data_IF_366680651263
#
_entry.id   IF_366680651263
#
_cell.length_a   1.000
_cell.length_b   1.000
_cell.length_c   1.000
_cell.angle_alpha   90.00
_cell.angle_beta   90.00
_cell.angle_gamma   90.00
#
_symmetry.space_group_name_H-M   'P 1'
#
loop_
_entity.id
_entity.type
_entity.pdbx_description
1 polymer ?
#
# COMPACT_ATOMS: atom_id res chain seq x y z
N UNK A 1 -42.85 -21.23 26.09
CA UNK A 1 -42.12 -21.11 25.12
C UNK A 1 -41.45 -20.21 24.34
N UNK A 2 -41.98 -18.76 24.65
CA UNK A 2 -40.67 -17.79 24.06
C UNK A 2 -39.25 -17.16 24.78
N UNK A 3 -39.14 -17.93 25.88
CA UNK A 3 -37.76 -17.60 26.68
C UNK A 3 -37.16 -19.24 26.26
N UNK A 4 -37.28 -19.93 25.56
CA UNK A 4 -36.71 -21.15 24.65
C UNK A 4 -36.61 -20.69 23.21
N UNK A 5 -37.05 -20.07 22.87
CA UNK A 5 -36.53 -19.32 21.46
C UNK A 5 -35.59 -18.36 21.67
N UNK A 6 -35.07 -17.52 22.04
CA UNK A 6 -34.17 -16.51 22.29
C UNK A 6 -32.57 -17.08 22.71
N UNK A 7 -32.87 -18.26 23.58
CA UNK A 7 -31.56 -19.66 23.89
C UNK A 7 -31.27 -20.13 22.28
N UNK A 8 -31.87 -20.22 21.32
CA UNK A 8 -31.57 -21.13 20.03
C UNK A 8 -30.93 -20.64 19.16
N UNK A 9 -31.17 -18.59 19.08
CA UNK A 9 -31.30 -17.95 18.36
C UNK A 9 -29.22 -17.40 18.29
N UNK A 10 -28.87 -18.02 19.66
CA UNK A 10 -27.19 -17.41 20.11
C UNK A 10 -26.76 -18.80 20.30
N UNK A 11 -27.05 -19.90 19.66
CA UNK A 11 -26.02 -21.19 19.23
C UNK A 11 -26.26 -21.84 18.02
N UNK A 12 -26.15 -20.74 16.52
CA UNK A 12 -25.80 -21.16 15.23
C UNK A 12 -24.98 -20.51 14.70
N UNK A 13 -23.84 -19.81 15.47
CA UNK A 13 -22.59 -18.92 15.37
C UNK A 13 -21.26 -20.26 15.02
N UNK A 14 -21.48 -20.73 14.83
CA UNK A 14 -19.86 -22.11 14.44
C UNK A 14 -20.54 -22.69 13.55
N UNK A 15 -19.51 -22.64 12.38
CA UNK A 15 -18.04 -23.17 12.06
C UNK A 15 -17.70 -22.64 10.43
N UNK A 16 -17.35 -21.69 10.12
CA UNK A 16 -16.56 -20.97 9.37
C UNK A 16 -15.48 -20.06 10.09
N UNK A 17 -14.38 -20.31 9.95
CA UNK A 17 -13.39 -19.72 10.55
C UNK A 17 -13.95 -17.62 10.30
N UNK A 18 -14.76 -17.15 10.74
CA UNK A 18 -14.56 -15.97 10.72
C UNK A 18 -13.18 -15.40 10.74
N UNK A 19 -12.45 -15.32 9.91
CA UNK A 19 -11.83 -14.04 9.76
C UNK A 19 -12.59 -12.85 10.57
N UNK A 20 -12.55 -12.79 12.26
CA UNK A 20 -13.15 -11.52 13.10
C UNK A 20 -11.86 -10.65 12.40
N UNK A 21 -12.19 -9.85 11.62
CA UNK A 21 -11.48 -8.76 11.76
C UNK A 21 -12.64 -7.54 11.14
N UNK A 22 -13.12 -6.90 12.31
CA UNK A 22 -13.39 -5.32 11.94
C UNK A 22 -12.07 -4.48 11.60
N UNK A 23 -11.78 -4.56 10.03
CA UNK A 23 -10.93 -3.96 9.63
C UNK A 23 -10.84 -2.57 10.05
N UNK A 24 -10.09 -2.06 10.75
CA UNK A 24 -10.02 -0.86 10.89
C UNK A 24 -9.51 0.32 9.57
N UNK A 25 -9.39 -0.44 8.57
CA UNK A 25 -8.79 0.17 7.63
C UNK A 25 -7.41 0.34 8.12
N UNK A 26 -7.09 0.59 8.94
CA UNK A 26 -5.88 0.64 9.47
C UNK A 26 -4.82 0.30 10.13
N UNK A 27 -3.77 -0.15 9.38
CA UNK A 27 -2.44 -1.28 9.25
C UNK A 27 -1.22 -0.71 9.59
N UNK A 28 -0.36 -1.43 10.32
CA UNK A 28 1.00 -1.21 10.20
C UNK A 28 1.86 -2.55 10.24
N UNK A 29 2.76 -2.21 9.26
CA UNK A 29 3.54 -3.29 8.85
C UNK A 29 5.08 -3.12 9.65
N UNK A 30 5.63 -3.75 10.23
CA UNK A 30 7.50 -3.81 11.13
C UNK A 30 8.25 -4.34 9.82
N UNK A 31 9.19 -4.27 9.53
CA UNK A 31 10.15 -5.14 9.05
C UNK A 31 10.42 -6.32 10.29
N UNK A 32 10.76 -7.05 10.14
CA UNK A 32 11.07 -8.12 11.13
C UNK A 32 12.64 -7.39 12.40
N UNK A 33 13.89 -6.81 11.42
CA UNK A 33 14.98 -5.84 12.57
C UNK A 33 14.54 -4.97 13.18
N UNK A 34 13.30 -4.30 12.60
CA UNK A 34 13.07 -3.13 13.36
C UNK A 34 12.21 -3.75 14.33
N UNK A 35 11.31 -4.74 14.18
CA UNK A 35 10.10 -4.98 15.05
C UNK A 35 10.79 -5.80 16.70
N UNK A 36 11.87 -6.44 16.17
CA UNK A 36 12.60 -7.30 17.42
C UNK A 36 13.95 -6.44 17.79
N UNK A 37 13.61 -4.54 17.22
CA UNK A 37 14.74 -4.00 18.06
C UNK A 37 13.79 -2.69 18.90
N UNK A 38 13.59 -2.53 20.19
CA UNK A 38 12.82 -1.30 20.63
C UNK A 38 12.61 -0.13 20.25
N UNK A 39 14.42 0.01 20.30
CA UNK A 39 14.89 1.66 20.06
C UNK A 39 14.22 1.63 18.47
N UNK A 40 14.07 0.96 17.30
CA UNK A 40 14.09 1.19 15.90
C UNK A 40 12.59 1.16 16.21
N UNK A 41 12.14 0.61 16.53
CA UNK A 41 10.46 0.41 16.66
C UNK A 41 10.00 1.42 17.11
N UNK A 42 10.59 2.21 18.33
CA UNK A 42 10.08 3.61 18.95
C UNK A 42 10.18 4.61 17.99
N UNK A 43 11.41 4.44 17.69
CA UNK A 43 12.17 6.01 16.22
C UNK A 43 10.47 5.63 15.32
N UNK A 44 10.67 4.64 14.73
CA UNK A 44 9.08 4.54 13.65
C UNK A 44 8.10 4.51 14.30
N UNK A 45 7.50 4.11 15.30
CA UNK A 45 6.21 4.84 16.01
C UNK A 45 5.85 6.13 16.07
N UNK A 46 7.09 6.64 16.63
CA UNK A 46 7.18 8.37 16.64
C UNK A 46 7.22 8.53 15.23
N UNK A 47 8.06 8.33 13.92
CA UNK A 47 7.73 8.49 12.94
C UNK A 47 5.85 8.74 12.41
N UNK A 48 5.70 7.69 12.82
CA UNK A 48 4.47 7.48 12.41
C UNK A 48 3.15 8.23 12.93
N UNK A 49 3.44 8.12 14.46
CA UNK A 49 2.34 9.13 15.26
C UNK A 49 2.80 10.67 15.13
N UNK A 50 3.57 11.08 14.02
CA UNK A 50 3.62 12.68 12.94
C UNK A 50 2.85 12.96 11.99
N UNK A 51 2.48 11.79 11.42
CA UNK A 51 2.19 11.51 10.28
C UNK A 51 0.50 11.22 10.40
N UNK A 52 0.30 10.55 11.47
CA UNK A 52 -1.61 10.29 11.81
C UNK A 52 -2.15 11.20 13.00
N UNK A 53 -3.51 11.54 13.08
CA UNK A 53 -3.75 11.35 13.89
C UNK A 53 -5.27 10.32 14.65
N UNK A 54 -4.41 9.32 14.10
CA UNK A 54 -5.00 8.45 14.54
C UNK A 54 -4.09 7.54 15.66
N UNK A 55 -4.58 6.57 16.56
CA UNK A 55 -3.84 6.04 18.02
C UNK A 55 -3.23 4.88 16.84
N UNK A 56 -2.16 5.59 17.08
CA UNK A 56 -0.88 3.93 16.46
C UNK A 56 -1.78 2.46 17.43
N UNK A 57 -1.77 2.69 18.60
CA UNK A 57 -2.40 1.01 19.03
C UNK A 57 -4.18 0.70 19.06
N UNK A 58 -4.55 1.16 17.76
CA UNK A 58 -5.40 1.12 17.00
C UNK A 58 -5.56 0.38 15.75
N UNK A 59 -4.23 0.25 15.53
CA UNK A 59 -3.78 -0.82 14.15
C UNK A 59 -3.58 -1.55 14.03
N UNK A 60 -4.20 -2.80 13.39
CA UNK A 60 -3.75 -4.03 12.95
C UNK A 60 -2.11 -4.01 12.51
N UNK A 61 -1.61 -4.93 13.28
CA UNK A 61 -0.02 -4.82 13.13
C UNK A 61 0.28 -6.04 12.74
N UNK A 62 1.07 -6.12 11.54
CA UNK A 62 1.56 -7.49 11.62
C UNK A 62 3.48 -7.10 10.87
N UNK A 63 4.38 -8.28 11.21
CA UNK A 63 5.72 -8.51 11.18
C UNK A 63 6.04 -9.17 9.72
N UNK A 64 6.87 -8.02 9.06
CA UNK A 64 7.29 -8.45 7.54
C UNK A 64 8.43 -9.47 7.75
N UNK A 65 8.45 -10.51 7.19
CA UNK A 65 9.55 -11.56 7.13
C UNK A 65 11.19 -11.49 5.95
N UNK A 66 11.95 -11.80 6.23
CA UNK A 66 13.05 -12.15 4.77
C UNK A 66 12.58 -12.90 4.42
N UNK A 67 12.15 -13.69 4.38
CA UNK A 67 10.99 -14.67 4.06
C UNK A 67 10.05 -14.49 2.83
N UNK A 68 9.30 -13.14 3.43
CA UNK A 68 8.41 -12.85 2.42
C UNK A 68 8.66 -11.42 1.82
N UNK A 69 9.83 -10.96 2.10
CA UNK A 69 10.15 -10.26 0.66
C UNK A 69 11.32 -10.91 -0.18
N UNK A 70 11.67 -12.08 0.34
CA UNK A 70 12.26 -13.04 -0.79
C UNK A 70 12.02 -13.96 -1.89
N UNK A 71 10.26 -14.08 -1.09
CA UNK A 71 9.75 -14.58 -1.83
C UNK A 71 9.07 -14.01 -3.43
N UNK A 72 9.45 -13.01 -3.21
CA UNK A 72 8.89 -11.87 -4.27
C UNK A 72 10.23 -11.39 -4.84
N UNK A 73 10.93 -10.74 -4.09
CA UNK A 73 12.15 -9.84 -4.44
C UNK A 73 13.04 -10.67 -5.26
N UNK A 74 13.65 -12.27 -4.76
CA UNK A 74 14.63 -12.40 -5.09
C UNK A 74 14.91 -12.99 -6.47
N UNK A 75 13.83 -13.54 -7.43
CA UNK A 75 13.73 -13.63 -8.94
C UNK A 75 13.49 -12.34 -9.34
N UNK A 76 13.29 -11.21 -9.08
CA UNK A 76 13.42 -9.76 -9.79
C UNK A 76 14.27 -9.07 -10.00
N UNK A 77 15.10 -9.00 -8.50
CA UNK A 77 16.05 -7.87 -8.15
C UNK A 77 17.32 -8.77 -7.99
N UNK A 78 17.54 -10.03 -8.32
CA UNK A 78 18.40 -11.31 -7.86
C UNK A 78 18.76 -11.04 -6.56
N UNK A 79 18.66 -10.14 -5.88
CA UNK A 79 19.33 -9.87 -3.98
C UNK A 79 17.77 -10.95 -3.31
N UNK A 80 18.75 -11.45 -2.25
CA UNK A 80 18.29 -12.21 -1.09
C UNK A 80 18.97 -11.51 -0.11
N UNK A 81 17.74 -11.09 1.21
CA UNK A 81 18.23 -10.26 2.52
C UNK A 81 18.24 -11.43 2.96
N UNK A 82 18.68 -11.22 4.55
CA UNK A 82 18.93 -11.94 5.74
C UNK A 82 18.40 -11.57 6.77
N UNK A 83 17.42 -11.91 7.84
CA UNK A 83 16.49 -11.24 9.05
C UNK A 83 16.97 -10.43 9.61
N UNK A 84 18.26 -10.07 9.30
CA UNK A 84 18.80 -8.52 9.74
C UNK A 84 19.04 -7.80 9.11
N UNK A 85 18.19 -7.78 8.26
CA UNK A 85 17.98 -6.70 6.64
C UNK A 85 16.80 -6.13 6.47
N UNK A 86 15.65 -6.43 6.97
CA UNK A 86 14.38 -6.29 6.77
C UNK A 86 14.06 -5.18 7.85
N UNK A 87 14.27 -4.15 7.54
CA UNK A 87 14.08 -2.51 8.22
C UNK A 87 13.10 -1.58 7.82
N UNK A 88 12.82 -1.76 6.75
CA UNK A 88 11.99 -0.71 6.54
C UNK A 88 9.88 -1.08 6.94
N UNK A 89 9.09 -0.22 7.09
CA UNK A 89 8.05 -0.07 7.67
C UNK A 89 7.07 0.53 6.89
N UNK A 90 5.71 0.40 6.88
CA UNK A 90 4.60 0.90 6.36
C UNK A 90 3.20 1.42 7.33
N UNK A 91 2.86 2.33 7.39
CA UNK A 91 1.20 2.46 7.93
C UNK A 91 0.89 2.85 6.54
N UNK A 92 -0.47 1.78 6.34
CA UNK A 92 -1.74 2.28 5.75
C UNK A 92 -2.95 2.55 6.59
N UNK A 93 -3.62 3.86 5.77
CA UNK A 93 -5.12 4.12 6.56
C UNK A 93 -6.24 4.01 5.07
N UNK A 94 -6.99 3.43 5.01
CA UNK A 94 -7.93 2.86 4.04
C UNK A 94 -9.42 4.13 4.17
N UNK A 95 -9.35 5.44 5.45
CA UNK A 95 -9.99 6.64 5.88
C UNK A 95 -9.96 7.10 4.49
N UNK A 96 -8.50 7.42 4.57
CA UNK A 96 -8.85 8.12 3.22
C UNK A 96 -8.78 7.69 1.44
N UNK A 97 -10.05 8.14 0.87
CA UNK A 97 -10.39 7.83 -0.02
C UNK A 97 -10.46 8.77 -1.27
N UNK A 98 -9.76 9.72 -1.16
CA UNK A 98 -9.66 10.59 -2.68
C UNK A 98 -7.96 10.09 -3.02
N UNK A 99 -7.88 8.94 -3.67
CA UNK A 99 -7.28 8.24 -4.31
C UNK A 99 -5.86 8.04 -3.74
N UNK A 100 -4.63 7.92 -3.75
CA UNK A 100 -3.33 7.54 -3.12
C UNK A 100 -2.52 8.53 -2.86
N UNK A 101 -2.20 8.59 -1.65
CA UNK A 101 -1.63 10.00 -0.71
C UNK A 101 -0.55 8.98 -0.01
N UNK A 102 0.58 8.92 -0.58
CA UNK A 102 1.87 8.34 -0.20
C UNK A 102 2.95 9.75 0.47
N UNK A 103 3.42 9.45 1.51
CA UNK A 103 4.75 10.04 2.30
C UNK A 103 5.56 9.22 2.62
N UNK A 104 6.93 9.25 1.85
CA UNK A 104 7.86 8.64 1.91
C UNK A 104 8.99 9.45 3.01
N UNK A 105 9.70 8.62 3.84
CA UNK A 105 10.77 9.57 5.09
C UNK A 105 11.84 9.82 4.12
N UNK A 106 12.06 10.63 3.56
CA UNK A 106 13.12 11.02 2.40
C UNK A 106 14.69 11.15 3.10
N UNK A 107 14.85 11.27 4.77
CA UNK A 107 15.61 11.19 5.13
C UNK A 107 16.37 9.56 5.45
N UNK A 108 15.54 8.81 5.39
CA UNK A 108 15.72 7.47 5.18
C UNK A 108 15.69 6.69 4.19
N UNK A 109 14.69 7.10 3.46
CA UNK A 109 14.76 6.39 2.19
C UNK A 109 14.92 6.94 0.98
N UNK A 110 15.83 6.80 0.18
CA UNK A 110 16.53 7.18 -0.80
C UNK A 110 16.66 6.87 -2.20
N UNK A 111 16.04 5.59 -2.60
CA UNK A 111 15.77 5.48 -4.10
C UNK A 111 14.43 5.52 -4.39
N UNK A 112 13.67 5.13 -4.08
CA UNK A 112 11.79 5.07 -3.98
C UNK A 112 11.30 6.10 -3.70
N UNK A 113 10.51 6.72 -4.59
CA UNK A 113 10.04 7.89 -4.10
C UNK A 113 8.22 7.80 -3.72
N UNK A 114 7.73 8.26 -3.61
CA UNK A 114 5.79 8.54 -3.72
C UNK A 114 5.35 8.08 -4.90
N UNK A 115 5.79 8.65 -5.79
CA UNK A 115 5.26 8.67 -6.73
C UNK A 115 5.50 6.82 -7.50
N UNK A 116 6.84 6.48 -7.26
CA UNK A 116 6.96 5.51 -7.49
C UNK A 116 6.13 4.03 -6.65
N UNK A 117 6.43 4.08 -5.46
CA UNK A 117 5.15 3.33 -4.79
C UNK A 117 3.28 3.49 -5.25
N UNK A 118 3.45 4.68 -6.07
CA UNK A 118 1.87 4.95 -6.33
C UNK A 118 2.00 4.58 -7.47
N UNK A 119 2.49 4.14 -8.49
CA UNK A 119 2.47 3.24 -9.67
C UNK A 119 2.57 1.68 -9.40
N UNK A 120 3.35 0.90 -8.44
CA UNK A 120 3.37 -0.20 -7.92
C UNK A 120 1.95 -0.69 -7.40
N UNK A 121 1.45 0.30 -6.86
CA UNK A 121 0.29 -0.42 -5.84
C UNK A 121 -0.81 -0.24 -7.31
N UNK A 122 -0.89 0.66 -7.63
CA UNK A 122 -2.22 0.75 -8.96
C UNK A 122 -1.64 -0.82 -9.75
N UNK A 123 -0.80 -0.90 -10.28
CA UNK A 123 -0.74 -2.34 -10.69
C UNK A 123 -1.40 -3.65 -9.94
N UNK A 124 -1.65 -3.23 -8.65
CA UNK A 124 -2.06 -4.48 -7.37
C UNK A 124 -3.59 -4.08 -7.16
N UNK A 125 -4.09 -3.23 -8.42
CA UNK A 125 -5.39 -2.52 -7.80
C UNK A 125 -6.15 -1.58 -7.07
N UNK A 126 -4.54 -1.37 -6.16
CA UNK A 126 -5.25 -0.43 -5.10
C UNK A 126 -5.50 0.85 -6.21
N UNK A 127 -6.36 1.87 -5.64
CA UNK A 127 -6.60 3.38 -6.20
C UNK A 127 -6.98 3.73 -5.03
N UNK A 128 -6.83 3.80 -3.97
CA UNK A 128 -6.65 4.69 -2.94
C UNK A 128 -6.32 3.88 -1.47
N UNK A 129 -6.05 5.11 -0.67
CA UNK A 129 -5.71 5.35 0.80
C UNK A 129 -4.50 5.40 0.99
N UNK A 130 -4.08 6.50 2.33
CA UNK A 130 -3.58 7.35 2.60
C UNK A 130 -1.93 6.10 3.36
N UNK A 131 -0.68 6.42 2.71
CA UNK A 131 0.35 5.32 3.19
C UNK A 131 1.40 5.83 3.71
N UNK A 132 2.37 6.43 4.82
CA UNK A 132 3.28 6.53 4.86
C UNK A 132 4.61 5.43 5.20
N UNK A 133 5.69 5.35 4.79
CA UNK A 133 6.83 4.56 4.36
C UNK A 133 8.00 4.96 5.31
N UNK A 134 8.75 4.71 6.06
CA UNK A 134 9.95 4.67 6.34
C UNK A 134 10.40 3.72 7.00
N UNK A 135 11.87 3.89 7.89
CA UNK A 135 12.85 3.10 8.34
C UNK A 135 14.00 3.73 9.52
N UNK A 136 14.36 2.92 10.32
CA UNK A 136 14.96 3.23 11.38
C UNK A 136 16.83 3.70 11.00
N UNK A 137 16.92 2.87 9.59
CA UNK A 137 18.04 3.17 9.12
C UNK A 137 18.09 3.58 7.77
N UNK A 138 18.56 3.72 7.06
CA UNK A 138 18.89 4.27 5.51
C UNK A 138 18.75 2.90 4.84
N UNK A 139 17.93 3.35 3.97
CA UNK A 139 17.23 1.89 2.69
C UNK A 139 17.15 2.48 1.46
N UNK A 140 16.93 1.98 0.57
CA UNK A 140 16.76 1.61 -0.82
C UNK A 140 15.19 1.95 -1.31
N UNK A 141 14.33 1.10 -0.16
CA UNK A 141 13.11 1.34 -0.23
C UNK A 141 12.49 -0.07 -1.57
N UNK A 142 12.95 -0.59 -1.72
CA UNK A 142 12.16 -1.43 -2.70
C UNK A 142 11.82 -2.90 -1.68
N UNK A 143 12.08 -2.63 -0.98
CA UNK A 143 11.89 -4.09 0.38
C UNK A 143 10.49 -3.69 0.59
N UNK A 144 10.44 -2.27 1.25
CA UNK A 144 9.48 -1.75 1.72
C UNK A 144 7.98 -1.90 1.10
N UNK A 145 7.71 -2.02 -0.38
CA UNK A 145 6.90 -2.48 -1.40
C UNK A 145 6.18 -3.78 -0.78
N UNK A 146 7.00 -4.84 -0.09
CA UNK A 146 6.09 -6.02 0.57
C UNK A 146 5.63 -5.10 1.26
N UNK A 147 6.24 -4.37 2.64
CA UNK A 147 5.60 -4.50 3.89
C UNK A 147 3.96 -3.36 3.62
N UNK A 148 4.14 -2.30 2.15
CA UNK A 148 3.22 -1.38 2.28
C UNK A 148 2.19 -2.66 1.50
N UNK A 149 2.51 -3.41 0.48
CA UNK A 149 1.62 -4.19 -0.14
C UNK A 149 0.70 -5.12 1.00
N UNK A 150 1.43 -5.91 2.28
CA UNK A 150 1.45 -6.59 3.42
C UNK A 150 0.51 -5.56 4.35
N UNK A 151 0.74 -4.37 4.46
CA UNK A 151 0.00 -3.86 5.47
C UNK A 151 -1.53 -2.92 4.52
N UNK A 152 -1.55 -3.36 3.15
CA UNK A 152 -2.94 -2.89 2.62
C UNK A 152 -3.78 -4.33 2.49
N UNK A 153 -3.16 -5.46 2.80
CA UNK A 153 -3.33 -6.87 2.87
C UNK A 153 -4.35 -7.31 4.29
N UNK A 154 -3.49 -6.71 5.13
CA UNK A 154 -4.16 -6.53 6.79
C UNK A 154 -5.12 -5.52 6.76
N UNK A 155 -5.09 -4.30 6.10
CA UNK A 155 -5.79 -3.68 6.08
C UNK A 155 -7.47 -3.93 5.57
N UNK A 156 -7.31 -4.79 4.53
CA UNK A 156 -8.31 -4.87 3.33
C UNK A 156 -8.85 -6.45 4.18
N UNK A 157 -7.77 -7.08 5.06
CA UNK A 157 -8.41 -8.38 5.31
C UNK A 157 -8.28 -9.39 4.45
N UNK A 158 -8.07 -9.16 3.37
CA UNK A 158 -8.33 -9.71 2.01
C UNK A 158 -6.39 -9.92 1.09
N UNK A 159 -5.83 -11.11 0.90
CA UNK A 159 -4.14 -10.87 0.12
C UNK A 159 -4.88 -10.43 -1.52
N UNK A 160 -3.04 -9.72 -1.56
CA UNK A 160 -3.35 -9.62 -3.04
C UNK A 160 -2.89 -10.60 -3.91
N UNK A 161 -3.26 -11.33 -5.03
CA UNK A 161 -2.81 -12.38 -6.09
C UNK A 161 -1.19 -12.19 -6.11
N UNK A 162 -0.48 -13.45 -5.57
CA UNK A 162 0.80 -13.22 -5.54
C UNK A 162 1.50 -12.65 -7.25
N UNK A 163 0.79 -12.72 -8.01
CA UNK A 163 1.57 -12.79 -9.32
C UNK A 163 1.24 -11.05 -9.73
N UNK A 164 0.25 -10.48 -9.28
CA UNK A 164 -0.02 -9.17 -8.99
C UNK A 164 0.98 -8.40 -7.87
N UNK A 165 1.81 -8.80 -6.78
CA UNK A 165 2.49 -8.27 -6.00
C UNK A 165 3.79 -8.97 -6.39
N UNK A 166 4.32 -9.40 -7.66
CA UNK A 166 5.47 -9.57 -8.30
C UNK A 166 5.54 -8.85 -9.61
N UNK A 167 4.18 -8.42 -10.09
CA UNK A 167 4.46 -7.06 -11.22
C UNK A 167 4.59 -6.04 -10.40
N UNK A 168 3.49 -5.63 -9.75
CA UNK A 168 3.96 -4.41 -8.73
C UNK A 168 5.56 -4.33 -8.18
N UNK A 169 6.11 -5.34 -7.72
CA UNK A 169 7.80 -5.29 -7.71
C UNK A 169 8.85 -5.28 -8.62
N UNK A 170 8.35 -5.86 -9.74
CA UNK A 170 8.90 -5.80 -11.13
C UNK A 170 9.32 -4.52 -11.76
N UNK A 171 7.92 -3.72 -12.00
CA UNK A 171 7.47 -2.47 -12.39
C UNK A 171 8.29 -1.27 -11.15
N UNK A 172 8.15 -1.39 -9.38
CA UNK A 172 8.84 -0.73 -9.05
C UNK A 172 10.59 -0.97 -9.41
N UNK A 173 11.05 -1.81 -9.13
CA UNK A 173 12.53 -2.06 -9.57
C UNK A 173 13.12 -1.66 -10.84
N UNK A 174 12.08 -1.51 -12.19
CA UNK A 174 12.39 -1.48 -13.21
C UNK A 174 12.67 -0.25 -13.31
N UNK A 175 11.44 0.80 -12.19
CA UNK A 175 11.55 2.14 -12.31
C UNK A 175 12.75 3.17 -11.83
N UNK A 176 13.28 2.30 -10.54
CA UNK A 176 14.83 2.02 -9.78
C UNK A 176 15.90 2.09 -10.77
N UNK A 177 15.77 1.29 -11.64
CA UNK A 177 16.48 0.98 -13.01
C UNK A 177 16.49 1.89 -13.63
N UNK A 178 15.54 2.06 -14.44
CA UNK A 178 15.92 2.96 -15.58
C UNK A 178 16.36 4.30 -15.15
N UNK A 179 15.62 4.77 -14.16
CA UNK A 179 16.11 6.16 -13.20
C UNK A 179 17.87 6.46 -13.18
N UNK A 180 18.23 4.92 -12.10
CA UNK A 180 20.00 4.90 -12.69
C UNK A 180 20.62 5.27 -13.52
N UNK A 181 20.08 4.29 -14.31
CA UNK A 181 20.65 4.40 -16.16
C UNK A 181 20.51 5.20 -17.01
N UNK A 182 19.47 5.73 -17.15
CA UNK A 182 19.21 7.20 -17.64
C UNK A 182 19.56 8.43 -17.33
N UNK A 183 20.05 8.53 -15.32
CA UNK A 183 20.29 9.84 -14.70
C UNK A 183 19.19 10.85 -14.78
N UNK A 184 17.80 10.28 -15.57
CA UNK A 184 16.86 10.92 -15.11
C UNK A 184 16.18 11.17 -13.22
N UNK A 185 15.51 11.59 -12.92
CA UNK A 185 15.21 12.06 -11.44
C UNK A 185 14.09 10.81 -11.59
N UNK A 186 14.26 10.26 -10.32
CA UNK A 186 12.89 9.24 -9.94
C UNK A 186 11.46 9.50 -10.68
N UNK A 187 10.50 10.71 -10.24
CA UNK A 187 9.74 10.78 -10.07
C UNK A 187 9.41 11.57 -11.63
N UNK A 188 10.43 11.55 -12.44
CA UNK A 188 9.91 11.82 -13.88
C UNK A 188 9.97 10.72 -15.05
N UNK A 189 10.91 9.27 -14.09
CA UNK A 189 10.94 8.14 -14.89
C UNK A 189 9.47 7.50 -13.91
N UNK A 190 9.08 7.81 -12.98
CA UNK A 190 7.85 7.00 -12.45
C UNK A 190 6.25 7.73 -13.08
N UNK A 191 6.78 9.43 -13.71
CA UNK A 191 6.22 9.98 -14.55
C UNK A 191 5.51 9.00 -16.21
N UNK A 192 6.68 8.96 -16.45
CA UNK A 192 6.91 8.12 -17.95
C UNK A 192 6.05 6.58 -17.94
N UNK A 193 6.22 6.03 -16.54
CA UNK A 193 5.33 5.02 -16.24
C UNK A 193 3.93 4.80 -16.12
N UNK A 194 3.36 5.84 -15.48
CA UNK A 194 1.85 6.37 -15.11
C UNK A 194 1.42 6.32 -16.57
N UNK A 195 1.77 7.30 -17.20
CA UNK A 195 1.31 7.89 -18.38
C UNK A 195 1.26 6.50 -19.96
N UNK A 196 2.56 5.59 -20.12
CA UNK A 196 2.52 4.59 -20.66
C UNK A 196 1.50 3.47 -20.38
N UNK A 197 1.40 3.58 -18.85
CA UNK A 197 0.60 2.32 -18.46
C UNK A 197 -1.32 2.77 -18.40
N UNK A 198 -1.42 3.83 -18.18
CA UNK A 198 -2.64 4.47 -19.04
C UNK A 198 -2.94 4.01 -19.94
N UNK A 199 -2.09 4.61 -21.39
CA UNK A 199 -2.05 4.73 -22.46
C UNK A 199 -2.07 2.90 -22.59
N UNK A 200 -1.52 2.28 -22.36
CA UNK A 200 -1.55 0.44 -22.28
C UNK A 200 -3.13 0.11 -21.93
N UNK A 201 -3.58 0.41 -20.94
CA UNK A 201 -4.56 0.11 -20.25
C UNK A 201 -6.02 0.59 -21.25
N UNK A 202 -5.82 1.67 -21.41
CA UNK A 202 -7.70 2.61 -22.57
C UNK A 202 -7.46 1.74 -23.52
N UNK A 203 -6.20 1.12 -24.29
CA UNK A 203 -6.16 0.51 -25.33
C UNK A 203 -6.19 -1.27 -25.05
N UNK A 204 -6.11 -1.67 -23.84
CA UNK A 204 -6.40 -3.08 -23.75
C UNK A 204 -5.01 -4.03 -24.28
N UNK A 205 -3.52 -3.97 -24.08
CA UNK A 205 -2.43 -3.86 -24.56
C UNK A 205 -2.28 -4.96 -23.69
N UNK A 206 -1.85 -6.24 -24.29
CA UNK A 206 -1.06 -7.17 -23.26
C UNK A 206 0.66 -7.81 -23.84
N UNK A 207 0.61 -7.22 -25.48
CA UNK A 207 1.77 -7.46 -26.05
C UNK A 207 2.90 -6.71 -25.83
N UNK A 208 4.10 -7.25 -24.97
CA UNK A 208 5.01 -5.88 -25.36
C UNK A 208 6.19 -5.04 -26.75
N UNK A 209 5.79 -6.01 -27.92
CA UNK A 209 6.31 -4.94 -28.67
C UNK A 209 4.99 -3.90 -29.00
N UNK A 210 3.85 -4.08 -29.05
CA UNK A 210 2.96 -3.09 -28.96
C UNK A 210 3.27 -1.95 -28.20
N UNK A 211 2.95 -2.69 -26.83
CA UNK A 211 3.56 -1.55 -25.95
C UNK A 211 4.53 -0.79 -25.67
N UNK A 212 5.87 -1.30 -26.26
CA UNK A 212 7.65 -1.03 -26.67
C UNK A 212 6.86 0.02 -27.34
N UNK A 213 6.17 0.48 -28.70
CA UNK A 213 5.49 1.64 -29.23
C UNK A 213 5.38 2.58 -28.30
N UNK A 214 4.09 2.87 -27.59
CA UNK A 214 3.67 3.52 -26.58
C UNK A 214 4.78 4.16 -25.66
N UNK A 215 5.38 3.23 -24.91
CA UNK A 215 6.70 3.66 -24.18
C UNK A 215 7.91 4.74 -24.61
N UNK A 216 7.82 4.03 -26.10
CA UNK A 216 8.88 5.18 -26.50
C UNK A 216 8.13 6.57 -27.21
N UNK A 217 6.73 6.17 -27.47
CA UNK A 217 6.33 7.50 -27.39
C UNK A 217 6.00 8.74 -26.31
N UNK A 218 5.68 8.14 -25.43
CA UNK A 218 5.58 8.78 -24.10
C UNK A 218 7.11 9.14 -23.40
N UNK A 219 7.83 8.11 -23.67
CA UNK A 219 9.61 8.84 -23.42
C UNK A 219 9.98 10.14 -24.20
N UNK A 220 9.48 10.12 -25.79
CA UNK A 220 9.92 11.15 -26.71
C UNK A 220 8.99 12.37 -26.03
N UNK A 221 7.72 12.06 -25.72
CA UNK A 221 6.92 13.25 -25.23
C UNK A 221 7.90 14.02 -23.95
N UNK A 222 8.13 13.56 -23.26
CA UNK A 222 8.93 13.92 -21.58
C UNK A 222 10.14 13.92 -21.80
N UNK A 223 10.64 14.13 -23.08
CA UNK A 223 11.91 14.42 -23.64
C UNK A 223 13.34 13.34 -22.49
N UNK A 224 12.78 11.98 -22.19
CA UNK A 224 13.32 10.95 -21.84
C UNK A 224 14.10 9.92 -23.30
N UNK A 225 15.68 9.93 -23.71
CA UNK A 225 15.91 9.00 -24.60
C UNK A 225 16.39 7.69 -23.54
N UNK A 226 15.56 6.59 -24.44
CA UNK A 226 15.62 5.47 -24.06
C UNK A 226 16.19 5.13 -24.99
N UNK A 227 17.14 3.50 -24.67
CA UNK A 227 18.01 2.42 -25.13
C UNK A 227 16.88 1.63 -25.86
N UNK A 228 16.89 0.81 -26.80
CA UNK A 228 15.80 -0.19 -27.05
C UNK A 228 15.85 -1.48 -26.03
N UNK A 229 16.46 -1.38 -25.41
CA UNK A 229 16.39 -2.58 -24.39
C UNK A 229 15.87 -1.78 -22.89
N UNK A 230 16.07 -0.60 -22.55
CA UNK A 230 15.32 0.26 -22.00
C UNK A 230 13.90 0.71 -21.87
N UNK A 231 13.40 0.38 -23.15
CA UNK A 231 12.02 0.85 -23.45
C UNK A 231 11.79 -0.61 -23.58
N UNK A 232 12.05 -1.87 -23.88
CA UNK A 232 12.00 -3.04 -23.99
C UNK A 232 11.27 -3.36 -22.72
N UNK A 233 12.44 -2.93 -21.47
CA UNK A 233 12.63 -3.82 -20.35
C UNK A 233 11.20 -3.07 -19.47
N UNK A 234 10.49 -1.66 -20.18
CA UNK A 234 9.36 -1.05 -19.03
C UNK A 234 8.64 -1.79 -19.78
N UNK A 235 8.03 -1.73 -21.11
CA UNK A 235 7.21 -2.80 -21.73
C UNK A 235 7.13 -3.73 -21.82
N UNK A 236 7.87 -4.85 -21.16
CA UNK A 236 7.88 -6.21 -20.04
C UNK A 236 6.95 -6.06 -19.18
N UNK A 237 7.61 -4.45 -17.93
CA UNK A 237 7.10 -4.87 -16.66
C UNK A 237 5.56 -3.95 -17.46
N UNK A 238 5.50 -3.56 -17.72
CA UNK A 238 3.77 -2.94 -18.01
C UNK A 238 2.95 -4.21 -18.48
N UNK A 239 3.55 -4.80 -19.64
CA UNK A 239 2.85 -5.96 -20.07
C UNK A 239 2.58 -7.20 -19.06
N UNK A 240 2.96 -7.11 -17.69
CA UNK A 240 2.98 -8.31 -16.85
C UNK A 240 2.29 -7.43 -15.86
N UNK A 241 2.16 -6.38 -16.01
CA UNK A 241 1.00 -5.89 -15.12
C UNK A 241 -0.73 -5.47 -15.56
N UNK A 242 -0.58 -5.54 -16.73
CA UNK A 242 -1.91 -5.51 -17.35
C UNK A 242 -2.02 -6.94 -17.60
N UNK A 243 -1.37 -8.27 -17.56
CA UNK A 243 -1.52 -9.79 -17.51
C UNK A 243 -2.82 -9.73 -16.53
N UNK A 244 -2.13 -9.16 -15.06
CA UNK A 244 -2.43 -9.67 -13.92
C UNK A 244 -3.78 -9.57 -13.36
N UNK A 245 -4.35 -7.65 -14.12
CA UNK A 245 -5.67 -7.45 -14.00
C UNK A 245 -6.81 -7.59 -13.49
N UNK A 246 -6.98 -9.19 -14.24
CA UNK A 246 -8.08 -10.05 -14.18
C UNK A 246 -8.28 -10.50 -12.72
N UNK A 247 -6.84 -11.18 -11.79
CA UNK A 247 -6.79 -11.47 -10.66
C UNK A 247 -7.36 -10.93 -10.05
N UNK A 248 -7.40 -9.82 -9.87
CA UNK A 248 -7.42 -8.49 -9.19
C UNK A 248 -9.08 -8.36 -8.62
N UNK A 249 -9.90 -8.79 -9.11
CA UNK A 249 -10.98 -8.62 -8.84
C UNK A 249 -12.24 -8.58 -7.13
N UNK A 250 -11.66 -9.70 -6.75
CA UNK A 250 -11.81 -10.51 -5.28
C UNK A 250 -11.06 -8.96 -4.50
N UNK A 251 -9.59 -9.22 -4.83
CA UNK A 251 -9.14 -7.87 -3.93
C UNK A 251 -9.63 -6.47 -3.93
N UNK A 252 -10.07 -6.16 -5.38
CA UNK A 252 -10.35 -4.95 -5.58
C UNK A 252 -11.80 -4.35 -4.62
N UNK A 253 -13.04 -5.43 -5.26
CA UNK A 253 -14.30 -5.66 -4.35
C UNK A 253 -13.89 -5.66 -2.60
N UNK A 254 -12.85 -6.30 -1.92
CA UNK A 254 -13.15 -6.00 -0.90
C UNK A 254 -12.21 -4.89 0.06
N UNK A 255 -11.25 -4.23 -1.02
CA UNK A 255 -10.81 -2.75 -1.08
C UNK A 255 -11.84 -1.86 -0.63
N UNK A 256 -12.82 -1.81 -1.93
CA UNK A 256 -13.83 -0.76 -1.53
C UNK A 256 -14.25 -1.10 -0.93
N UNK A 257 -15.02 -2.17 -0.16
CA UNK A 257 -15.84 -2.25 0.76
C UNK A 257 -15.19 -1.91 1.95
N UNK A 258 -13.78 -2.30 2.28
CA UNK A 258 -12.94 -1.75 3.79
C UNK A 258 -12.27 -0.19 3.52
N UNK A 259 -12.47 0.53 2.57
CA UNK A 259 -12.49 1.80 2.47
C UNK A 259 -13.90 2.56 2.74
N UNK A 260 -15.16 2.17 2.15
CA UNK A 260 -16.28 2.64 2.43
C UNK A 260 -16.37 2.62 4.09
N UNK A 261 -16.05 0.97 4.94
CA UNK A 261 -16.17 1.10 6.07
C UNK A 261 -15.52 1.90 6.95
N UNK A 262 -14.50 2.02 6.39
CA UNK A 262 -13.07 3.06 7.54
C UNK A 262 -13.56 4.08 7.12
N UNK A 263 -14.13 4.81 5.88
CA UNK A 263 -14.37 6.26 5.68
C UNK A 263 -15.71 6.48 6.61
N UNK A 264 -16.80 6.05 6.67
CA UNK A 264 -17.78 5.77 7.18
C UNK A 264 -18.11 5.95 8.94
N UNK A 265 -16.67 5.60 9.65
CA UNK A 265 -16.61 4.49 10.48
C UNK A 265 -15.92 6.25 11.51
N UNK A 266 -14.84 6.78 10.25
CA UNK A 266 -14.74 7.88 10.74
C UNK A 266 -15.45 9.37 11.08
N UNK A 267 -16.60 9.50 10.15
CA UNK A 267 -17.78 10.13 10.13
C UNK A 267 -18.66 10.12 11.00
N UNK A 268 -18.78 8.36 11.32
CA UNK A 268 -19.40 8.59 13.01
C UNK A 268 -18.67 8.75 14.13
N UNK A 269 -17.70 8.84 14.40
CA UNK A 269 -16.72 9.21 15.80
C UNK A 269 -16.97 10.42 15.45
N UNK A 270 -17.00 11.01 14.94
CA UNK A 270 -17.15 12.64 14.23
C UNK A 270 -18.34 13.18 14.59
N UNK A 271 -19.56 12.81 14.37
CA UNK A 271 -20.74 13.17 14.61
C UNK A 271 -21.15 12.59 16.17
N UNK A 272 -20.55 11.75 16.80
CA UNK A 272 -20.40 11.27 18.36
C UNK A 272 -20.00 12.17 18.97
N UNK A 273 -18.32 12.51 18.54
CA UNK A 273 -17.30 13.53 19.12
C UNK A 273 -18.27 14.64 19.13
N UNK A 274 -19.10 15.62 18.22
CA UNK A 274 -19.70 16.57 17.79
C UNK A 274 -20.85 16.84 18.76
N UNK A 275 -21.70 15.38 18.69
CA UNK A 275 -22.88 15.30 19.53
C UNK A 275 -22.14 15.49 21.36
N UNK A 276 -21.15 14.89 21.94
CA UNK A 276 -20.75 14.49 22.98
C UNK A 276 -20.04 16.29 23.57
N UNK A 277 -19.12 16.91 22.43
CA UNK A 277 -19.03 18.33 22.49
C UNK A 277 -20.13 19.15 22.92
N UNK A 278 -21.00 19.05 22.06
CA UNK A 278 -22.05 20.16 21.98
C UNK A 278 -23.50 19.45 23.46
N UNK A 279 -23.76 18.46 23.95
CA UNK A 279 -23.98 18.27 25.14
C UNK A 279 -22.93 18.55 26.63
N UNK A 280 -21.50 18.21 26.54
CA UNK A 280 -20.74 19.00 27.36
C UNK A 280 -20.72 20.21 27.36
N UNK A 281 -20.71 20.88 26.47
CA UNK A 281 -20.88 22.53 25.98
C UNK A 281 -22.72 23.07 26.64
N UNK A 282 -23.74 22.34 26.80
CA UNK A 282 -24.96 22.43 27.53
C UNK A 282 -24.85 22.27 28.57
N UNK A 283 -23.85 21.26 28.98
CA UNK A 283 -23.65 20.76 30.90
C UNK A 283 -23.06 22.31 31.71
N UNK A 284 -22.14 22.22 30.39
CA UNK A 284 -21.08 23.79 31.36
C UNK A 284 -22.12 24.88 31.06
N UNK A 285 -23.35 25.14 30.28
CA UNK A 285 -23.53 26.39 30.52
C UNK A 285 -24.95 26.14 31.08
N UNK A 286 -25.26 25.37 31.50
CA UNK A 286 -26.29 24.78 33.18
C UNK A 286 -25.70 24.86 34.56
N UNK A 287 -24.28 24.87 34.55
CA UNK A 287 -23.75 24.84 35.74
C UNK A 287 -22.52 26.38 35.86
N UNK A 288 -22.29 26.63 34.96
CA UNK A 288 -21.57 28.36 35.11
C UNK A 288 -22.36 29.24 34.99
N UNK A 289 -23.20 29.36 35.20
CA UNK A 289 -24.13 30.68 35.70
C UNK A 289 -24.51 30.89 37.47
#
# INVERSE_FOLDING_TARGET
MKRLLLALIILTICLSPIYSASTSGFAITYGETTYNNPTYKSSVNSYFGSHTDKNLNNANTKVVTASQVNQIAKNITGRTYNSNQIFSCALVDLSYSQGIKIIVDTSKINTVTSKMYANALKSTGIENGYVVVTSPVSATGESALTGVLESYEVAVGTPIPEEAKKAATEELYTETQIANQTGQSPDKIAELFDKAKQEVQKQNLQDPAQIKVIVINVANSLNINLSDQQAQDIANALANSQKVQGSLTDFKNQLQAATQQASQSQGILDQIQNYLQSFIDYIMSFFGG
#
